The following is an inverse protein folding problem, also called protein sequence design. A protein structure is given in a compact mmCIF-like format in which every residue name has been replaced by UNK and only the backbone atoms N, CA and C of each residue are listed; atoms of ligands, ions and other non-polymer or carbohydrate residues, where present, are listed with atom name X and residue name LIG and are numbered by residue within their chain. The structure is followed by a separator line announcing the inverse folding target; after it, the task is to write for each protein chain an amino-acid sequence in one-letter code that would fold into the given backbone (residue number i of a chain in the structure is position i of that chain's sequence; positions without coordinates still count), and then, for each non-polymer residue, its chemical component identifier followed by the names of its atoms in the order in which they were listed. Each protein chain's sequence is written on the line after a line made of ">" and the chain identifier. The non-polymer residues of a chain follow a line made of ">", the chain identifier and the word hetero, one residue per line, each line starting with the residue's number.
data_IF_155271499457
#
_entry.id   IF_155271499457
#
_cell.length_a   1.000
_cell.length_b   1.000
_cell.length_c   1.000
_cell.angle_alpha   90.00
_cell.angle_beta   90.00
_cell.angle_gamma   90.00
#
_symmetry.space_group_name_H-M   'P 1'
#
loop_
_entity.id
_entity.type
_entity.pdbx_description
1 polymer ?
#
# COMPACT_ATOMS: atom_id res chain seq x y z
N UNK A 1 48.99 -61.91 -6.25
CA UNK A 1 49.23 -62.90 -5.34
C UNK A 1 47.63 -62.78 -4.42
N UNK A 2 46.58 -63.46 -4.76
CA UNK A 2 45.45 -63.54 -3.85
C UNK A 2 46.26 -65.11 -2.65
N UNK A 3 45.41 -65.09 -1.75
CA UNK A 3 44.26 -65.77 -1.51
C UNK A 3 43.58 -65.39 -0.03
N UNK A 4 42.26 -65.30 -0.36
CA UNK A 4 40.78 -66.10 0.33
C UNK A 4 41.48 -66.57 1.82
N UNK A 5 39.96 -66.42 2.30
CA UNK A 5 39.81 -67.67 3.29
C UNK A 5 38.60 -66.79 4.12
N UNK A 6 37.34 -67.05 4.27
CA UNK A 6 35.91 -67.91 4.45
C UNK A 6 35.66 -67.75 6.32
N UNK A 7 34.78 -67.77 7.01
CA UNK A 7 33.40 -68.07 6.97
C UNK A 7 32.58 -68.15 8.13
N UNK A 8 31.44 -68.19 7.19
CA UNK A 8 29.89 -68.48 8.30
C UNK A 8 29.40 -68.36 9.79
N UNK A 9 28.49 -67.55 10.08
CA UNK A 9 26.96 -67.96 9.87
C UNK A 9 26.54 -67.82 11.46
N UNK A 10 25.58 -67.28 11.98
CA UNK A 10 24.25 -68.00 12.05
C UNK A 10 23.12 -67.12 12.68
N UNK A 11 22.19 -67.43 12.84
CA UNK A 11 21.07 -66.70 12.93
C UNK A 11 20.30 -66.39 14.11
N UNK A 12 19.99 -65.70 14.85
CA UNK A 12 18.22 -66.03 15.41
C UNK A 12 18.11 -64.92 15.74
N UNK A 13 16.39 -65.43 15.73
CA UNK A 13 15.27 -64.48 15.38
C UNK A 13 14.82 -64.31 16.96
N UNK A 14 14.54 -63.22 17.02
CA UNK A 14 13.41 -62.79 17.69
C UNK A 14 12.37 -61.82 17.74
N UNK A 15 11.28 -61.98 17.66
CA UNK A 15 9.86 -61.85 17.00
C UNK A 15 9.32 -60.29 17.28
N UNK A 16 8.78 -59.69 16.44
CA UNK A 16 8.07 -58.40 16.45
C UNK A 16 6.69 -58.34 17.72
N UNK A 17 7.07 -56.63 17.61
CA UNK A 17 5.98 -56.39 18.36
C UNK A 17 5.46 -55.31 17.39
N UNK A 18 4.80 -55.39 16.94
CA UNK A 18 3.95 -53.91 16.18
C UNK A 18 3.42 -53.33 17.12
N UNK A 19 3.67 -52.04 17.55
CA UNK A 19 2.66 -51.07 17.98
C UNK A 19 2.26 -50.35 17.00
N UNK A 20 1.11 -50.41 16.50
CA UNK A 20 0.43 -49.65 15.89
C UNK A 20 0.10 -48.23 16.57
N UNK A 21 1.14 -47.12 16.70
CA UNK A 21 0.89 -45.85 17.18
C UNK A 21 0.08 -44.77 15.95
N UNK A 22 -1.22 -44.51 15.96
CA UNK A 22 -1.43 -43.88 15.03
C UNK A 22 -1.25 -42.67 14.69
N UNK A 23 -0.91 -41.94 13.49
CA UNK A 23 -0.50 -41.00 12.66
C UNK A 23 -1.49 -39.87 13.31
N UNK A 24 -1.63 -39.44 14.65
CA UNK A 24 -2.10 -37.80 14.64
C UNK A 24 -1.88 -36.98 13.65
N UNK A 25 -2.63 -35.92 13.30
CA UNK A 25 -2.06 -34.71 12.12
C UNK A 25 -1.51 -33.64 12.82
N UNK A 26 0.03 -33.91 12.89
CA UNK A 26 0.58 -32.76 13.44
C UNK A 26 0.24 -31.47 13.25
N UNK A 27 -0.61 -30.71 12.42
CA UNK A 27 -0.76 -29.54 11.72
C UNK A 27 -1.61 -28.80 12.71
N UNK A 28 -2.00 -29.42 13.77
CA UNK A 28 -2.88 -28.82 14.66
C UNK A 28 -2.28 -28.21 16.09
N UNK A 29 -1.20 -29.03 16.23
CA UNK A 29 -0.20 -28.11 17.40
C UNK A 29 1.12 -27.07 17.45
N UNK A 30 1.27 -27.04 15.40
CA UNK A 30 2.25 -26.10 15.03
C UNK A 30 1.03 -24.64 15.03
N UNK A 31 0.03 -24.80 14.52
CA UNK A 31 -0.42 -23.88 14.64
C UNK A 31 -0.91 -22.61 15.29
N UNK A 32 -1.33 -24.18 16.46
CA UNK A 32 -2.14 -23.58 17.86
C UNK A 32 -0.67 -22.84 18.73
N UNK A 33 0.71 -23.47 18.73
CA UNK A 33 1.75 -23.06 19.30
C UNK A 33 2.02 -21.61 18.74
N UNK A 34 2.44 -21.43 17.44
CA UNK A 34 2.60 -19.93 16.37
C UNK A 34 1.17 -19.26 16.95
N UNK A 35 -0.39 -19.34 17.43
CA UNK A 35 -1.11 -18.97 17.73
C UNK A 35 -0.76 -17.99 19.00
N UNK A 36 -0.27 -18.75 19.59
CA UNK A 36 -0.10 -18.46 21.17
C UNK A 36 1.05 -17.53 21.58
N UNK A 37 1.83 -17.99 20.54
CA UNK A 37 3.30 -17.25 20.07
C UNK A 37 3.14 -15.56 20.02
N UNK A 38 2.02 -15.07 18.91
CA UNK A 38 1.16 -14.33 18.94
C UNK A 38 0.96 -13.51 19.48
N UNK A 39 -0.33 -13.96 20.56
CA UNK A 39 -1.00 -13.29 21.40
C UNK A 39 0.00 -13.03 22.73
N UNK A 40 0.94 -13.67 23.19
CA UNK A 40 1.77 -13.61 24.16
C UNK A 40 2.89 -12.25 24.07
N UNK A 41 3.50 -12.29 22.69
CA UNK A 41 4.16 -11.26 22.10
C UNK A 41 4.03 -10.13 23.29
N UNK A 42 5.41 -9.65 23.56
CA UNK A 42 5.36 -8.05 24.62
C UNK A 42 6.86 -7.59 24.31
N UNK A 43 6.89 -6.62 24.59
CA UNK A 43 8.01 -5.83 23.89
C UNK A 43 7.43 -4.31 23.14
N UNK A 44 8.97 -3.55 22.73
CA UNK A 44 8.24 -2.44 21.31
C UNK A 44 8.34 -2.87 20.06
N UNK A 45 7.29 -2.55 19.51
CA UNK A 45 7.91 -2.74 17.54
C UNK A 45 8.11 -1.55 17.33
N UNK A 46 9.35 -1.23 16.43
CA UNK A 46 9.34 -0.37 15.50
C UNK A 46 9.04 -0.24 14.09
N UNK A 47 8.21 0.85 14.04
CA UNK A 47 7.61 0.84 12.70
C UNK A 47 8.01 1.96 11.93
N UNK A 48 8.67 1.90 10.56
CA UNK A 48 9.18 2.72 9.77
C UNK A 48 7.80 2.97 8.73
N UNK A 49 7.56 4.11 8.69
CA UNK A 49 6.56 5.37 7.91
C UNK A 49 7.42 5.82 6.46
N UNK A 50 6.74 5.58 5.34
CA UNK A 50 7.52 6.26 4.21
C UNK A 50 6.03 6.59 3.78
N UNK A 51 5.21 7.74 4.16
CA UNK A 51 4.23 8.34 3.75
C UNK A 51 3.85 9.65 4.01
N UNK A 52 2.77 10.18 4.20
CA UNK A 52 2.68 11.64 4.33
C UNK A 52 2.00 11.81 5.63
N UNK A 53 1.68 12.80 6.11
CA UNK A 53 1.29 13.12 7.74
C UNK A 53 0.21 12.73 8.09
N UNK A 54 -1.05 12.18 7.17
CA UNK A 54 -1.95 11.98 7.33
C UNK A 54 -1.50 10.50 8.16
N UNK A 55 -0.55 9.68 7.25
CA UNK A 55 -0.11 8.35 7.73
C UNK A 55 0.14 8.53 9.13
N UNK A 56 1.16 9.12 9.35
CA UNK A 56 2.04 9.45 10.68
C UNK A 56 0.57 9.75 11.83
N UNK A 57 0.02 10.31 11.48
CA UNK A 57 -1.43 10.58 12.37
C UNK A 57 -1.99 9.39 12.50
N UNK A 58 -2.70 8.58 11.41
CA UNK A 58 -3.18 7.17 11.81
C UNK A 58 -2.22 6.43 12.70
N UNK A 59 -0.92 6.49 12.63
CA UNK A 59 -0.46 5.53 13.94
C UNK A 59 -0.09 5.83 14.85
N UNK A 60 0.23 7.47 15.35
CA UNK A 60 0.19 7.80 16.57
C UNK A 60 -0.87 8.04 17.26
N UNK A 61 -1.79 8.60 16.72
CA UNK A 61 -3.12 9.09 17.06
C UNK A 61 -4.16 8.09 17.23
N UNK A 62 -3.80 7.03 16.12
CA UNK A 62 -5.03 6.03 16.44
C UNK A 62 -4.65 4.67 16.79
N UNK A 63 -3.89 4.39 15.88
CA UNK A 63 -3.54 2.48 15.74
C UNK A 63 -2.71 2.29 17.51
N UNK A 64 -1.74 3.32 17.44
CA UNK A 64 -0.84 2.97 18.74
C UNK A 64 -1.67 3.07 20.37
N UNK A 65 -2.31 4.00 20.45
CA UNK A 65 -2.82 4.01 21.32
C UNK A 65 -3.83 2.91 21.58
N UNK A 66 -4.47 2.61 20.41
CA UNK A 66 -5.56 1.48 20.62
C UNK A 66 -4.96 0.25 20.83
N UNK A 67 -3.61 0.10 20.35
CA UNK A 67 -3.23 -1.67 20.27
C UNK A 67 -2.02 -1.70 21.54
N UNK A 68 -1.76 -0.73 22.19
CA UNK A 68 -1.29 -0.84 23.49
C UNK A 68 -1.90 -0.60 24.32
N UNK A 69 -3.16 -0.01 24.55
CA UNK A 69 -4.92 -0.27 25.36
C UNK A 69 -5.15 -1.87 25.34
N UNK A 70 -4.98 -2.18 24.24
CA UNK A 70 -5.81 -3.62 24.05
C UNK A 70 -4.61 -5.33 24.08
N UNK A 71 -3.67 -4.46 24.59
CA UNK A 71 -2.21 -5.31 24.73
C UNK A 71 -1.37 -4.77 25.74
N UNK A 72 -1.87 -5.19 26.81
CA UNK A 72 -0.48 -4.47 27.95
C UNK A 72 0.55 -4.93 27.76
N UNK A 73 2.15 -4.33 27.89
CA UNK A 73 3.04 -4.94 27.76
C UNK A 73 3.71 -4.81 26.33
N UNK A 74 2.42 -4.84 25.42
CA UNK A 74 3.03 -4.46 24.16
C UNK A 74 3.65 -2.83 23.92
N UNK A 75 4.66 -2.15 23.18
CA UNK A 75 4.30 -0.63 22.59
C UNK A 75 5.20 -0.86 21.39
N UNK A 76 4.79 0.26 20.77
CA UNK A 76 4.92 0.73 19.51
C UNK A 76 6.06 2.33 19.40
N UNK A 77 6.89 2.08 18.69
CA UNK A 77 7.32 3.65 18.39
C UNK A 77 7.60 3.37 16.82
N UNK A 78 7.00 4.55 16.07
CA UNK A 78 7.60 5.22 15.06
C UNK A 78 8.82 5.96 14.24
N UNK A 79 9.04 5.76 13.17
CA UNK A 79 10.08 6.65 12.52
C UNK A 79 9.18 7.00 10.62
N UNK A 80 8.87 8.43 10.80
CA UNK A 80 8.40 9.33 9.72
C UNK A 80 9.92 9.01 8.77
N UNK A 81 9.34 9.02 7.29
CA UNK A 81 9.81 8.93 5.96
C UNK A 81 9.43 9.90 4.90
N UNK A 82 8.88 11.12 5.07
CA UNK A 82 8.12 12.25 4.62
C UNK A 82 8.12 11.96 3.21
N UNK A 83 7.02 11.89 2.54
CA UNK A 83 7.31 11.49 0.75
C UNK A 83 8.22 10.29 0.72
N UNK A 84 8.77 9.48 1.26
CA UNK A 84 9.45 8.66 0.89
C UNK A 84 10.72 8.88 0.14
N UNK A 85 11.12 10.36 0.25
CA UNK A 85 12.94 10.92 0.23
C UNK A 85 14.27 9.72 0.30
N UNK A 86 13.56 8.87 1.24
CA UNK A 86 14.81 8.11 1.48
C UNK A 86 14.26 6.64 1.98
N UNK A 87 13.56 6.07 0.68
CA UNK A 87 12.83 4.52 0.48
C UNK A 87 14.52 3.97 -0.32
N UNK A 88 15.25 4.62 -0.96
CA UNK A 88 16.27 3.67 -1.36
C UNK A 88 16.90 3.38 -0.18
N UNK A 89 17.38 4.25 0.74
CA UNK A 89 18.41 4.24 1.43
C UNK A 89 17.83 3.32 2.16
N UNK A 90 16.66 3.39 2.92
CA UNK A 90 15.68 2.45 3.72
C UNK A 90 15.80 0.53 3.11
N UNK A 91 15.55 0.29 1.75
CA UNK A 91 15.64 -0.95 0.76
C UNK A 91 17.34 -1.31 1.18
N UNK A 92 18.40 -0.35 1.17
CA UNK A 92 19.53 -0.87 0.62
C UNK A 92 20.16 -1.12 2.65
N UNK A 93 19.09 -0.63 3.42
CA UNK A 93 19.72 -0.82 5.15
C UNK A 93 18.92 -2.62 5.15
N UNK A 94 17.71 -2.24 4.48
CA UNK A 94 17.01 -3.75 4.60
C UNK A 94 18.29 -4.55 3.60
N UNK A 95 18.94 -4.80 2.47
CA UNK A 95 19.02 -5.35 2.41
C UNK A 95 21.02 -5.66 3.02
N UNK A 96 21.05 -4.99 3.05
CA UNK A 96 22.13 -5.32 4.41
C UNK A 96 22.51 -5.72 5.55
N UNK A 97 20.67 -5.78 6.12
CA UNK A 97 20.61 -6.53 6.62
C UNK A 97 20.40 -8.26 7.33
N UNK A 98 19.76 -8.25 5.73
CA UNK A 98 19.10 -9.73 5.31
C UNK A 98 20.72 -10.61 4.92
N UNK A 99 22.02 -9.74 3.91
CA UNK A 99 23.42 -10.52 3.73
C UNK A 99 23.99 -10.72 4.97
N UNK A 100 24.47 -9.22 6.20
CA UNK A 100 24.33 -9.47 7.51
C UNK A 100 24.16 -10.28 8.40
N UNK A 101 22.86 -10.98 8.65
CA UNK A 101 22.24 -11.71 9.52
C UNK A 101 21.79 -10.39 10.61
N UNK A 102 21.93 -9.55 10.60
CA UNK A 102 21.75 -8.49 11.68
C UNK A 102 20.22 -7.87 11.55
N UNK A 103 20.14 -7.10 12.71
CA UNK A 103 18.69 -6.18 12.92
C UNK A 103 18.76 -5.13 11.95
N UNK A 104 17.82 -4.46 11.32
CA UNK A 104 17.64 -3.52 10.18
C UNK A 104 17.32 -2.29 10.96
N UNK A 105 16.74 -2.52 12.43
CA UNK A 105 16.65 -1.48 13.36
C UNK A 105 14.97 -0.99 12.78
N UNK A 106 13.98 -1.61 12.50
CA UNK A 106 12.88 -1.47 12.35
C UNK A 106 12.17 -3.05 12.15
N UNK A 107 10.99 -3.09 12.64
CA UNK A 107 10.29 -4.23 12.82
C UNK A 107 9.19 -4.23 12.03
N UNK A 108 8.79 -3.26 10.94
CA UNK A 108 7.82 -3.14 10.58
C UNK A 108 7.97 -2.11 9.58
N UNK A 109 7.16 -2.17 8.59
CA UNK A 109 7.41 -1.13 7.28
C UNK A 109 5.83 -1.07 6.69
N UNK A 110 5.58 0.42 6.72
CA UNK A 110 4.43 0.74 6.16
C UNK A 110 4.92 1.81 4.95
N UNK A 111 5.22 1.08 3.88
CA UNK A 111 6.37 2.06 2.49
C UNK A 111 5.46 1.24 1.18
N UNK A 112 5.64 1.99 0.39
CA UNK A 112 5.50 1.95 -1.13
C UNK A 112 5.72 0.54 -1.63
N UNK A 113 7.40 0.53 -1.00
CA UNK A 113 8.53 -0.22 -1.69
C UNK A 113 8.42 -1.57 -1.21
N UNK A 114 7.29 -2.32 -0.14
CA UNK A 114 6.78 -3.42 0.43
C UNK A 114 6.60 -4.82 -0.23
N UNK A 115 6.22 -4.23 -1.52
CA UNK A 115 5.95 -5.65 -2.80
C UNK A 115 7.48 -5.38 -3.31
N UNK A 116 8.12 -4.40 -3.92
CA UNK A 116 9.43 -4.42 -4.02
C UNK A 116 10.50 -5.06 -3.15
N UNK A 117 10.34 -4.97 -2.04
CA UNK A 117 11.13 -5.64 -0.56
C UNK A 117 11.08 -7.09 -0.31
N UNK A 118 9.60 -7.68 -0.56
CA UNK A 118 9.28 -8.95 -0.70
C UNK A 118 9.62 -9.27 -1.68
N UNK A 119 10.05 -9.17 -3.08
CA UNK A 119 10.20 -9.95 -4.02
C UNK A 119 11.56 -10.03 -3.87
N UNK A 120 12.68 -9.23 -3.57
CA UNK A 120 13.43 -8.92 -3.14
C UNK A 120 14.20 -10.03 -1.79
N UNK A 121 13.27 -10.59 -1.33
CA UNK A 121 13.62 -11.65 -0.29
C UNK A 121 13.66 -10.56 0.69
N UNK A 122 14.13 -9.54 1.13
CA UNK A 122 13.86 -8.54 1.94
C UNK A 122 12.80 -8.76 3.42
N UNK A 123 12.00 -9.49 3.05
CA UNK A 123 10.62 -9.28 4.10
C UNK A 123 10.24 -11.20 4.40
N UNK A 124 9.98 -11.32 5.90
CA UNK A 124 9.46 -12.32 6.36
C UNK A 124 7.79 -12.74 5.63
N UNK A 125 7.83 -13.63 5.37
CA UNK A 125 6.77 -14.23 4.47
C UNK A 125 5.46 -14.32 5.83
N UNK A 126 4.27 -13.68 5.02
CA UNK A 126 2.92 -13.80 5.90
C UNK A 126 1.61 -15.18 5.42
N UNK A 127 1.24 -15.12 6.25
CA UNK A 127 0.17 -16.03 6.37
C UNK A 127 -0.99 -15.81 7.12
N UNK A 128 -2.14 -16.58 7.48
CA UNK A 128 -3.04 -16.20 8.24
C UNK A 128 -2.49 -17.36 9.68
N UNK A 129 -1.45 -18.31 9.55
CA UNK A 129 -1.20 -18.95 10.63
C UNK A 129 -0.41 -18.08 11.58
N UNK A 130 0.45 -17.28 11.04
CA UNK A 130 1.20 -16.42 11.57
C UNK A 130 0.72 -14.63 11.86
N UNK A 131 -0.39 -14.62 11.28
CA UNK A 131 -1.52 -13.12 11.46
C UNK A 131 -3.03 -13.88 11.45
N UNK A 132 -3.45 -14.41 12.10
CA UNK A 132 -4.69 -14.63 12.04
C UNK A 132 -5.74 -14.16 11.08
N UNK A 133 -6.08 -12.60 11.56
CA UNK A 133 -6.89 -11.68 11.18
C UNK A 133 -6.65 -11.59 9.51
N UNK A 134 -5.59 -11.79 8.83
CA UNK A 134 -5.34 -12.14 7.35
C UNK A 134 -6.37 -13.00 6.76
N UNK A 135 -6.82 -14.03 7.56
CA UNK A 135 -8.59 -14.67 7.16
C UNK A 135 -9.81 -13.71 6.79
N UNK A 136 -9.46 -12.76 7.21
CA UNK A 136 -10.99 -12.30 6.97
C UNK A 136 -10.61 -10.83 5.96
N UNK A 137 -9.58 -11.01 5.05
CA UNK A 137 -9.39 -9.99 4.03
C UNK A 137 -9.83 -11.02 2.51
N UNK A 138 -10.18 -10.16 1.81
CA UNK A 138 -10.45 -10.91 0.70
C UNK A 138 -9.19 -11.54 -0.01
N UNK A 139 -8.96 -12.88 -0.54
CA UNK A 139 -8.01 -13.43 -1.01
C UNK A 139 -7.40 -13.01 -1.90
N UNK A 140 -8.23 -11.87 -2.76
CA UNK A 140 -7.41 -11.42 -4.26
C UNK A 140 -6.62 -10.45 -3.62
N UNK A 141 -6.83 -9.31 -2.43
CA UNK A 141 -6.25 -8.12 -2.16
C UNK A 141 -4.82 -8.78 -0.89
N UNK A 142 -5.32 -10.40 -0.48
CA UNK A 142 -3.92 -11.08 0.18
C UNK A 142 -3.22 -11.42 -0.52
N UNK A 143 -3.66 -11.94 -1.62
CA UNK A 143 -2.30 -12.08 -3.20
C UNK A 143 -2.03 -11.15 -3.62
N UNK A 144 -2.68 -9.62 -3.37
CA UNK A 144 -1.89 -8.95 -4.23
C UNK A 144 -0.41 -8.22 -3.54
N UNK A 145 -0.69 -8.81 -1.99
CA UNK A 145 0.96 -8.91 -1.24
C UNK A 145 1.76 -9.82 -1.39
N UNK A 146 1.67 -10.53 -2.69
CA UNK A 146 2.72 -11.35 -2.88
C UNK A 146 3.06 -12.33 -1.61
N UNK A 147 2.48 -12.79 -0.87
CA UNK A 147 2.93 -13.75 0.02
C UNK A 147 4.04 -12.78 1.51
N UNK A 148 4.09 -11.54 0.96
CA UNK A 148 5.37 -10.59 1.76
C UNK A 148 4.22 -9.97 2.78
N UNK A 149 3.20 -8.69 1.66
CA UNK A 149 2.56 -7.83 2.52
C UNK A 149 1.55 -8.08 3.07
N UNK A 150 0.92 -7.13 3.82
CA UNK A 150 0.12 -7.77 5.03
C UNK A 150 -1.09 -6.09 4.42
N UNK A 151 -2.09 -6.53 3.28
CA UNK A 151 -2.45 -5.41 3.22
C UNK A 151 -3.61 -4.95 4.58
N UNK A 152 -3.67 -3.60 4.50
CA UNK A 152 -4.03 -3.27 5.84
C UNK A 152 -4.89 -2.20 5.80
N UNK A 153 -5.13 -1.09 5.26
CA UNK A 153 -5.64 0.12 4.38
C UNK A 153 -5.94 -0.17 3.07
N UNK A 154 -7.14 0.72 2.83
CA UNK A 154 -7.20 1.31 1.11
C UNK A 154 -7.36 2.25 0.67
N UNK A 155 -7.15 3.45 0.05
CA UNK A 155 -7.39 4.37 -1.12
C UNK A 155 -7.62 4.42 -2.38
N UNK A 156 -8.45 5.27 -2.92
CA UNK A 156 -8.65 5.83 -3.93
C UNK A 156 -7.73 7.58 -4.29
N UNK A 157 -7.81 7.51 -5.63
CA UNK A 157 -7.44 9.12 -6.06
C UNK A 157 -8.75 9.27 -6.24
N UNK A 158 -9.46 10.78 -5.74
CA UNK A 158 -10.35 11.66 -6.19
C UNK A 158 -10.07 12.85 -6.61
N UNK A 159 -11.18 13.27 -7.69
CA UNK A 159 -11.41 14.30 -7.76
C UNK A 159 -12.04 15.59 -7.26
N UNK A 160 -10.77 16.73 -6.40
CA UNK A 160 -11.34 17.45 -5.35
C UNK A 160 -11.47 18.65 -6.17
N UNK A 161 -12.27 19.08 -5.82
CA UNK A 161 -12.73 20.82 -6.31
C UNK A 161 -13.47 21.38 -5.67
N UNK A 162 -13.53 22.80 -5.85
CA UNK A 162 -13.98 23.83 -5.07
C UNK A 162 -15.31 24.06 -5.66
N UNK A 163 -16.73 23.90 -4.99
CA UNK A 163 -17.85 23.98 -5.20
C UNK A 163 -18.87 24.97 -5.17
N UNK A 164 -17.89 25.97 -4.75
CA UNK A 164 -18.28 27.37 -5.04
C UNK A 164 -17.98 27.86 -6.52
N UNK A 165 -16.41 28.07 -7.28
CA UNK A 165 -16.05 27.43 -8.49
C UNK A 165 -17.00 26.93 -9.56
N UNK A 166 -16.69 25.60 -9.30
CA UNK A 166 -16.79 24.74 -9.77
C UNK A 166 -18.37 23.60 -9.35
N UNK A 167 -19.30 24.26 -10.30
CA UNK A 167 -20.97 23.86 -9.65
C UNK A 167 -21.24 22.77 -10.71
N UNK A 168 -20.60 22.08 -11.48
CA UNK A 168 -20.59 21.16 -12.28
C UNK A 168 -19.36 20.47 -12.80
N UNK A 169 -18.75 19.55 -12.27
CA UNK A 169 -17.19 18.85 -11.87
C UNK A 169 -17.78 17.80 -13.02
N UNK A 170 -16.35 17.51 -13.72
CA UNK A 170 -16.00 16.50 -14.65
C UNK A 170 -16.18 15.14 -14.33
N UNK A 171 -17.12 14.83 -15.17
CA UNK A 171 -17.61 12.71 -14.71
C UNK A 171 -16.60 12.09 -15.47
N UNK A 172 -16.28 12.70 -16.88
CA UNK A 172 -14.88 11.74 -17.32
C UNK A 172 -13.60 11.90 -17.40
N UNK A 173 -12.79 11.22 -18.08
CA UNK A 173 -11.43 12.12 -18.45
C UNK A 173 -11.42 13.00 -19.07
N UNK A 174 -12.07 12.58 -20.54
CA UNK A 174 -12.06 13.77 -21.37
C UNK A 174 -13.05 14.88 -20.94
N UNK A 175 -13.87 15.07 -19.99
CA UNK A 175 -14.59 16.02 -19.54
C UNK A 175 -13.05 16.79 -18.78
N UNK A 176 -12.60 16.42 -17.76
CA UNK A 176 -11.71 16.78 -17.12
C UNK A 176 -10.69 17.25 -18.28
N UNK A 177 -9.88 16.99 -18.65
CA UNK A 177 -8.73 17.27 -20.24
C UNK A 177 -9.45 18.67 -20.79
N UNK A 178 -10.61 18.47 -20.97
CA UNK A 178 -11.57 19.80 -21.60
C UNK A 178 -11.53 21.03 -20.99
N UNK A 179 -11.74 20.81 -19.31
CA UNK A 179 -12.00 21.31 -18.31
C UNK A 179 -10.53 22.29 -18.12
N UNK A 180 -9.57 21.40 -17.80
CA UNK A 180 -8.45 21.93 -17.71
C UNK A 180 -7.62 22.58 -18.83
N UNK A 181 -8.32 22.25 -20.14
CA UNK A 181 -7.71 23.55 -20.97
C UNK A 181 -8.32 24.94 -21.37
N UNK A 182 -10.01 24.88 -20.92
CA UNK A 182 -10.45 25.72 -20.46
C UNK A 182 -10.69 26.99 -19.39
N UNK A 183 -9.98 26.44 -18.29
CA UNK A 183 -9.38 27.29 -16.94
C UNK A 183 -8.12 27.38 -16.89
N UNK A 184 -7.07 27.74 -17.44
CA UNK A 184 -5.75 28.04 -17.41
C UNK A 184 -5.41 28.41 -16.08
N UNK A 185 -4.58 27.67 -15.61
CA UNK A 185 -4.17 27.84 -14.30
C UNK A 185 -4.80 27.39 -12.77
N UNK A 186 -5.89 26.73 -13.38
CA UNK A 186 -6.98 26.23 -12.06
C UNK A 186 -6.83 24.81 -11.70
N UNK A 187 -5.81 23.97 -12.43
CA UNK A 187 -5.47 22.69 -12.05
C UNK A 187 -3.86 22.42 -11.45
N UNK A 188 -3.86 21.61 -10.81
CA UNK A 188 -2.84 21.21 -10.48
C UNK A 188 -2.82 19.39 -10.01
N UNK A 189 -1.77 18.55 -10.19
CA UNK A 189 -1.29 17.60 -9.83
C UNK A 189 0.35 17.43 -9.23
N UNK A 190 0.74 16.92 -8.80
CA UNK A 190 1.79 16.88 -7.96
C UNK A 190 2.96 16.06 -8.67
N UNK A 191 4.12 16.04 -9.09
CA UNK A 191 4.83 15.17 -9.49
C UNK A 191 4.62 13.92 -9.13
N UNK A 192 4.73 12.83 -10.27
CA UNK A 192 4.60 11.34 -10.40
C UNK A 192 5.55 10.95 -9.29
N UNK A 193 7.16 11.36 -9.06
CA UNK A 193 7.66 10.69 -8.45
C UNK A 193 7.90 11.53 -6.62
N UNK A 194 6.53 11.99 -6.52
CA UNK A 194 6.59 12.83 -4.85
C UNK A 194 5.56 12.68 -4.43
N UNK A 195 4.61 11.86 -4.97
CA UNK A 195 3.06 11.45 -4.47
C UNK A 195 2.17 10.91 -5.06
N UNK A 196 1.70 9.71 -4.89
CA UNK A 196 0.76 8.67 -5.54
C UNK A 196 -0.78 9.48 -6.52
N UNK A 197 -0.93 11.09 -5.91
CA UNK A 197 -1.90 11.38 -6.33
C UNK A 197 -2.13 11.60 -7.88
N UNK A 198 -0.55 12.69 -7.71
CA UNK A 198 -0.17 12.97 -9.43
C UNK A 198 0.17 11.80 -10.51
N UNK A 199 1.16 10.94 -9.47
CA UNK A 199 1.09 9.53 -10.39
C UNK A 199 -0.63 8.58 -10.82
N UNK A 200 -1.69 8.91 -9.75
CA UNK A 200 -2.82 8.08 -10.30
C UNK A 200 -3.15 8.84 -11.42
N UNK A 201 -2.93 10.29 -11.59
CA UNK A 201 -3.39 11.02 -12.60
C UNK A 201 -2.88 11.08 -14.09
N UNK A 202 -1.61 10.83 -13.82
CA UNK A 202 -0.83 10.35 -14.62
C UNK A 202 -0.95 8.95 -15.35
N UNK A 203 -1.11 8.33 -15.03
CA UNK A 203 -1.10 6.83 -14.92
C UNK A 203 -2.58 6.50 -15.78
N UNK A 204 -4.06 7.45 -15.33
CA UNK A 204 -5.26 7.84 -16.19
C UNK A 204 -5.13 8.45 -17.58
N UNK A 205 -4.67 9.04 -17.62
CA UNK A 205 -4.26 9.94 -18.77
C UNK A 205 -3.15 8.84 -19.43
N UNK A 206 -2.40 8.09 -19.37
CA UNK A 206 -1.65 7.05 -19.97
C UNK A 206 -2.46 6.03 -20.99
N UNK A 207 -3.36 5.52 -19.58
CA UNK A 207 -4.07 4.69 -19.76
C UNK A 207 -5.16 4.75 -21.10
N UNK A 208 -5.56 5.94 -21.27
CA UNK A 208 -6.77 6.56 -22.20
C UNK A 208 -6.05 6.14 -23.47
N UNK A 209 -4.27 5.87 -23.60
CA UNK A 209 -4.16 5.86 -25.15
C UNK A 209 -3.92 4.20 -25.39
N UNK A 210 -3.79 2.95 -24.26
CA UNK A 210 -3.77 1.71 -24.08
C UNK A 210 -4.39 0.98 -24.46
N UNK A 211 -4.54 -0.03 -25.52
CA UNK A 211 -5.34 -1.04 -24.67
C UNK A 211 -5.37 -1.90 -23.85
N UNK A 212 -6.37 -2.92 -23.81
CA UNK A 212 -6.95 -3.25 -22.36
C UNK A 212 -5.75 -4.25 -22.23
N UNK A 213 -4.90 -5.11 -23.02
CA UNK A 213 -4.05 -6.14 -23.22
C UNK A 213 -2.56 -5.61 -22.60
N UNK A 214 -2.35 -4.71 -23.22
CA UNK A 214 -1.09 -3.98 -22.98
C UNK A 214 -0.88 -3.07 -21.43
N UNK A 215 -2.22 -2.64 -21.08
CA UNK A 215 -2.77 -2.36 -19.70
C UNK A 215 -2.16 -3.29 -18.63
N UNK A 216 -3.58 -4.25 -18.78
CA UNK A 216 -2.85 -5.59 -17.83
C UNK A 216 -1.64 -6.31 -17.70
N UNK A 217 -0.85 -6.06 -19.06
CA UNK A 217 0.34 -6.49 -19.13
C UNK A 217 1.40 -5.57 -18.07
N UNK A 218 0.77 -4.42 -18.00
CA UNK A 218 1.58 -3.12 -16.70
C UNK A 218 1.35 -3.52 -15.66
N UNK A 219 0.25 -3.53 -15.52
CA UNK A 219 -0.32 -3.62 -14.10
C UNK A 219 -0.07 -4.93 -13.21
N UNK A 220 0.16 -6.16 -14.00
CA UNK A 220 0.73 -7.77 -13.92
C UNK A 220 1.81 -8.19 -13.53
N UNK A 221 2.68 -7.41 -14.46
CA UNK A 221 4.18 -7.33 -14.42
C UNK A 221 5.05 -6.50 -15.27
N UNK A 222 6.08 -6.88 -15.30
CA UNK A 222 7.08 -5.86 -15.63
C UNK A 222 8.05 -6.39 -16.93
N UNK A 223 7.66 -4.82 -18.23
CA UNK A 223 8.06 -5.52 -19.12
C UNK A 223 8.70 -3.85 -19.73
N UNK A 224 9.76 -3.80 -19.66
CA UNK A 224 10.39 -2.04 -20.22
C UNK A 224 9.98 -2.12 -21.54
N UNK A 225 10.08 -3.15 -23.05
CA UNK A 225 9.27 -2.87 -24.43
C UNK A 225 8.37 -2.29 -24.61
N UNK A 226 7.62 -2.42 -23.34
CA UNK A 226 5.85 -1.20 -23.27
C UNK A 226 5.86 0.01 -22.88
N UNK A 227 7.09 0.38 -22.55
CA UNK A 227 7.95 1.83 -22.31
C UNK A 227 7.16 3.23 -23.55
N UNK A 228 7.41 2.12 -24.82
CA UNK A 228 7.11 3.33 -26.01
C UNK A 228 5.83 3.62 -26.26
N UNK A 229 4.63 2.30 -25.42
CA UNK A 229 3.44 3.08 -25.67
C UNK A 229 2.90 3.82 -24.94
N UNK A 230 3.47 4.54 -24.14
CA UNK A 230 2.82 5.64 -23.35
C UNK A 230 3.21 6.73 -24.22
N UNK A 231 3.99 6.98 -24.73
CA UNK A 231 4.39 8.49 -25.61
C UNK A 231 3.56 9.31 -26.16
N UNK A 232 1.86 8.68 -26.47
CA UNK A 232 0.91 9.45 -26.79
C UNK A 232 0.39 10.22 -25.61
N UNK A 233 0.23 9.36 -24.44
CA UNK A 233 0.40 9.91 -23.46
C UNK A 233 1.04 10.86 -22.79
N UNK A 234 2.14 10.95 -22.95
CA UNK A 234 3.20 12.11 -22.19
C UNK A 234 3.09 13.17 -23.05
N UNK A 235 3.03 13.01 -24.54
CA UNK A 235 2.53 14.11 -25.57
C UNK A 235 0.96 14.89 -25.32
N UNK A 236 0.19 14.27 -25.04
CA UNK A 236 -0.84 14.84 -24.44
C UNK A 236 -0.94 15.57 -23.26
N UNK A 237 0.08 14.65 -22.00
CA UNK A 237 0.16 15.50 -20.30
C UNK A 237 0.98 16.83 -20.71
N UNK A 238 2.09 17.09 -21.88
CA UNK A 238 3.15 17.76 -21.87
C UNK A 238 2.18 19.08 -22.86
N UNK A 239 1.40 18.55 -23.95
CA UNK A 239 0.21 19.51 -24.28
C UNK A 239 -0.78 20.41 -23.37
N UNK A 240 -0.81 20.05 -22.09
CA UNK A 240 -1.56 20.88 -21.03
C UNK A 240 -0.38 21.69 -20.28
N UNK A 241 0.68 21.73 -20.25
CA UNK A 241 1.77 22.30 -19.03
C UNK A 241 1.47 23.69 -19.53
N UNK A 242 1.21 24.42 -20.31
CA UNK A 242 0.22 25.94 -20.46
C UNK A 242 -0.80 26.30 -19.51
N UNK A 243 -1.36 24.99 -19.25
CA UNK A 243 -2.64 25.32 -18.35
C UNK A 243 -2.52 24.76 -17.26
N UNK A 244 -1.89 24.19 -16.89
CA UNK A 244 -1.68 23.53 -15.45
C UNK A 244 -1.22 25.18 -14.65
N UNK A 245 -0.91 24.93 -13.23
CA UNK A 245 -1.10 25.60 -12.18
C UNK A 245 0.48 26.39 -12.57
N UNK A 246 0.71 27.59 -12.90
CA UNK A 246 1.39 28.68 -13.06
C UNK A 246 2.41 28.20 -14.56
N UNK A 247 1.50 27.59 -15.22
CA UNK A 247 2.26 27.29 -16.63
C UNK A 247 2.76 26.42 -16.27
N UNK A 248 2.76 25.18 -15.63
CA UNK A 248 3.66 23.71 -15.44
C UNK A 248 4.19 23.66 -14.61
N UNK A 249 4.02 24.33 -13.29
CA UNK A 249 4.57 24.10 -11.94
C UNK A 249 3.39 22.76 -11.42
N UNK A 250 4.55 22.04 -11.08
CA UNK A 250 4.41 20.77 -10.42
C UNK A 250 4.39 20.69 -9.12
N UNK A 251 3.57 20.90 -7.92
CA UNK A 251 3.94 20.44 -6.20
C UNK A 251 4.90 19.62 -6.06
N UNK A 252 5.65 19.87 -4.72
CA UNK A 252 6.09 18.72 -4.49
C UNK A 252 5.26 18.16 -3.49
N UNK A 253 4.77 16.32 -3.51
CA UNK A 253 3.78 16.00 -2.67
C UNK A 253 2.35 16.40 -3.09
N UNK A 254 1.86 15.24 -1.99
CA UNK A 254 0.27 15.32 -2.25
C UNK A 254 -0.32 16.44 -1.35
N UNK A 255 0.32 17.02 -0.07
CA UNK A 255 -0.04 17.71 1.21
C UNK A 255 0.06 19.42 0.06
N UNK A 256 1.26 19.53 -0.22
CA UNK A 256 1.09 20.87 -1.77
C UNK A 256 -0.09 21.03 -2.29
N UNK A 257 -0.70 19.99 -2.93
CA UNK A 257 -1.58 19.81 -3.75
C UNK A 257 -2.71 20.46 -3.07
N UNK A 258 -3.26 19.70 -1.25
CA UNK A 258 -4.43 20.21 -1.20
C UNK A 258 -4.37 21.76 -0.51
N UNK A 259 -2.68 22.04 -0.12
CA UNK A 259 -2.78 23.27 0.38
C UNK A 259 -3.28 24.56 -0.90
N UNK A 260 -2.76 24.08 -2.12
CA UNK A 260 -3.48 25.06 -3.43
C UNK A 260 -4.63 25.20 -3.74
N UNK A 261 -5.61 24.06 -2.90
CA UNK A 261 -6.91 23.72 -3.15
C UNK A 261 -7.59 24.66 -2.10
N UNK A 262 -7.05 24.36 -0.70
CA UNK A 262 -7.38 24.96 0.55
C UNK A 262 -7.32 26.42 0.67
N UNK A 263 -6.44 26.86 0.15
CA UNK A 263 -6.02 28.45 -0.08
C UNK A 263 -6.80 29.08 -1.21
N UNK A 264 -7.65 28.21 -2.19
CA UNK A 264 -8.20 28.53 -3.64
C UNK A 264 -7.23 29.24 -4.40
N UNK A 265 -5.96 28.83 -4.54
CA UNK A 265 -4.82 29.03 -6.09
C UNK A 265 -4.95 28.17 -6.90
N UNK A 266 -5.71 27.14 -6.68
CA UNK A 266 -6.74 25.99 -7.81
C UNK A 266 -7.76 26.22 -7.44
N UNK A 267 -8.65 25.71 -8.25
CA UNK A 267 -10.16 24.84 -8.24
C UNK A 267 -10.31 23.18 -8.05
N UNK A 268 -9.45 22.76 -8.61
CA UNK A 268 -9.31 21.06 -8.90
C UNK A 268 -8.21 20.96 -8.71
N UNK A 269 -8.21 19.68 -8.60
CA UNK A 269 -7.00 18.66 -8.19
C UNK A 269 -7.42 16.90 -7.99
N UNK A 270 -6.09 16.51 -8.30
CA UNK A 270 -6.60 14.91 -8.06
C UNK A 270 -5.49 14.52 -6.68
N UNK A 271 -6.44 13.66 -5.68
CA UNK A 271 -6.13 13.97 -4.01
C UNK A 271 -6.65 12.57 -3.76
N UNK A 272 -5.73 11.81 -2.79
CA UNK A 272 -5.85 10.90 -1.58
C UNK A 272 -7.47 10.97 -1.12
N UNK A 273 -8.64 9.69 -1.50
CA UNK A 273 -9.86 9.89 -0.48
C UNK A 273 -9.10 10.00 0.85
N UNK A 274 -8.54 9.64 1.57
CA UNK A 274 -7.89 9.47 3.17
C UNK A 274 -7.65 10.83 3.25
N UNK A 275 -6.63 11.60 2.47
CA UNK A 275 -5.86 12.95 2.67
C UNK A 275 -7.54 13.76 2.72
N UNK A 276 -8.15 14.32 1.99
CA UNK A 276 -8.97 14.78 1.53
C UNK A 276 -10.41 14.85 2.63
N UNK A 277 -10.85 14.08 3.13
CA UNK A 277 -11.78 13.62 3.96
C UNK A 277 -10.79 13.82 5.41
N UNK A 278 -9.83 13.16 5.61
CA UNK A 278 -8.79 13.85 6.81
C UNK A 278 -8.67 15.48 6.87
N UNK A 279 -8.52 15.92 6.01
CA UNK A 279 -7.91 17.88 6.00
C UNK A 279 -9.34 18.33 6.30
N UNK A 280 -10.54 17.63 5.60
CA UNK A 280 -11.58 18.29 5.92
C UNK A 280 -12.28 18.06 7.35
N UNK A 281 -11.90 16.91 7.98
CA UNK A 281 -12.11 16.39 9.19
C UNK A 281 -11.51 17.62 10.39
N UNK A 282 -9.91 18.29 9.89
CA UNK A 282 -9.13 18.99 10.71
C UNK A 282 -9.29 20.61 10.60
N UNK A 283 -10.24 20.92 9.68
CA UNK A 283 -10.77 22.09 9.05
C UNK A 283 -9.75 22.61 8.47
N UNK A 284 -8.71 21.85 7.81
CA UNK A 284 -7.65 22.30 7.23
C UNK A 284 -7.76 22.97 5.56
N UNK A 285 -8.65 21.92 5.39
CA UNK A 285 -9.67 22.40 3.73
C UNK A 285 -10.60 22.37 4.18
N UNK A 286 -11.40 23.81 3.15
CA UNK A 286 -12.69 24.12 3.65
C UNK A 286 -13.93 22.75 3.04
N UNK A 287 -14.68 23.08 3.86
CA UNK A 287 -16.14 22.16 4.09
C UNK A 287 -16.71 22.50 2.07
N UNK A 288 -16.77 23.91 1.38
CA UNK A 288 -16.64 24.04 0.70
C UNK A 288 -16.01 23.30 -0.84
N UNK A 289 -14.87 22.76 -0.68
CA UNK A 289 -14.49 21.62 -1.40
C UNK A 289 -14.79 20.56 -1.02
N UNK A 290 -15.31 19.70 -2.16
CA UNK A 290 -16.17 18.49 -3.19
C UNK A 290 -15.12 17.72 -3.41
N UNK A 291 -15.39 16.63 -3.49
CA UNK A 291 -14.60 15.14 -4.27
C UNK A 291 -15.77 14.54 -4.78
N UNK A 292 -14.98 13.73 -5.84
CA UNK A 292 -15.82 12.98 -6.90
C UNK A 292 -15.18 11.53 -7.55
N UNK A 293 -15.25 10.71 -7.92
CA UNK A 293 -14.74 9.82 -8.89
C UNK A 293 -15.24 10.20 -10.32
N UNK A 294 -13.97 10.20 -11.39
CA UNK A 294 -14.52 10.44 -12.42
C UNK A 294 -14.57 9.04 -13.29
N UNK A 295 -14.60 8.79 -14.88
CA UNK A 295 -14.93 7.16 -15.40
C UNK A 295 -14.10 7.38 -16.53
N UNK A 296 -14.25 6.63 -17.14
CA UNK A 296 -13.54 6.25 -18.46
C UNK A 296 -12.18 6.62 -19.13
N UNK A 297 -11.03 6.32 -18.16
CA UNK A 297 -11.05 5.64 -16.92
C UNK A 297 -11.12 6.09 -16.01
N UNK A 298 -11.37 5.69 -14.56
CA UNK A 298 -11.37 6.02 -13.43
C UNK A 298 -10.28 6.13 -12.88
N UNK A 299 -9.85 7.09 -11.36
CA UNK A 299 -8.06 7.49 -10.97
C UNK A 299 -8.22 5.84 -10.52
N UNK A 300 -6.91 5.54 -10.23
CA UNK A 300 -6.42 4.25 -9.35
C UNK A 300 -6.18 4.41 -8.02
N UNK A 301 -6.64 3.44 -7.71
CA UNK A 301 -6.50 3.16 -6.27
C UNK A 301 -6.03 1.49 -5.40
N UNK A 302 -5.69 1.52 -4.61
CA UNK A 302 -4.68 0.53 -4.02
C UNK A 302 -5.02 -0.25 -2.41
N UNK A 303 -4.16 -1.20 -1.76
CA UNK A 303 -4.70 -1.36 -0.95
C UNK A 303 -2.83 -1.11 -0.44
N UNK A 304 -2.83 -0.48 0.54
CA UNK A 304 -1.43 -0.22 1.53
C UNK A 304 -1.07 -1.64 1.87
N UNK A 305 -0.27 -1.89 1.93
CA UNK A 305 0.65 -3.40 2.56
C UNK A 305 1.82 -2.78 3.73
N UNK A 306 1.88 -3.55 5.12
CA UNK A 306 2.31 -3.41 5.79
C UNK A 306 3.85 -4.55 5.43
N UNK A 307 4.86 -4.50 5.69
CA UNK A 307 5.76 -5.50 5.79
C UNK A 307 6.62 -5.71 6.96
N UNK A 308 7.17 -7.04 7.14
CA UNK A 308 7.96 -7.44 8.33
C UNK A 308 9.60 -7.56 8.28
N UNK A 309 10.10 -6.94 8.19
CA UNK A 309 11.64 -7.30 7.74
C UNK A 309 12.22 -8.61 8.37
N UNK A 310 13.15 -9.29 7.21
CA UNK A 310 13.12 -10.68 7.42
C UNK A 310 14.06 -11.23 8.73
N UNK A 311 14.94 -9.90 9.16
CA UNK A 311 15.66 -9.80 10.27
C UNK A 311 15.22 -8.92 11.52
N UNK A 312 13.97 -8.80 11.50
CA UNK A 312 13.43 -7.81 12.71
C UNK A 312 13.61 -8.39 14.05
N UNK A 313 13.90 -7.73 14.88
CA UNK A 313 14.83 -8.12 16.11
C UNK A 313 12.92 -8.88 16.76
N UNK A 314 12.32 -7.81 16.86
CA UNK A 314 10.72 -7.53 17.63
C UNK A 314 9.74 -8.31 16.54
N UNK A 315 9.69 -9.60 15.23
CA UNK A 315 8.89 -10.01 14.40
C UNK A 315 7.61 -9.92 15.09
N UNK A 316 7.78 -11.27 16.56
CA UNK A 316 6.83 -11.64 16.93
C UNK A 316 5.61 -10.27 17.27
N UNK A 317 6.14 -9.01 18.00
CA UNK A 317 5.47 -8.15 18.35
C UNK A 317 4.74 -7.45 16.98
N UNK A 318 5.74 -7.36 16.10
CA UNK A 318 4.90 -6.67 14.83
C UNK A 318 4.20 -7.82 14.13
N UNK A 319 4.24 -9.08 14.12
CA UNK A 319 3.16 -9.67 13.90
C UNK A 319 1.99 -9.72 14.82
N UNK A 320 2.21 -9.50 15.96
CA UNK A 320 1.03 -8.57 17.06
C UNK A 320 0.67 -7.93 16.36
N UNK A 321 1.01 -7.15 16.11
CA UNK A 321 0.86 -5.42 15.83
C UNK A 321 -0.48 -5.23 14.43
N UNK A 322 0.37 -6.10 13.71
CA UNK A 322 -0.27 -6.40 12.26
C UNK A 322 -1.52 -7.07 12.71
N UNK A 323 -1.61 -8.30 13.47
CA UNK A 323 -3.11 -8.69 13.44
C UNK A 323 -3.72 -8.14 14.25
N UNK A 324 -3.46 -7.22 15.24
CA UNK A 324 -4.76 -6.17 15.64
C UNK A 324 -5.36 -5.50 14.52
N UNK A 325 -4.25 -4.58 14.11
CA UNK A 325 -4.48 -3.43 12.55
C UNK A 325 -5.65 -3.89 11.68
N UNK A 326 -5.32 -5.48 11.41
CA UNK A 326 -6.76 -6.64 10.75
C UNK A 326 -8.05 -7.00 11.06
N UNK A 327 -7.81 -6.38 12.89
CA UNK A 327 -8.96 -6.71 13.41
C UNK A 327 -10.00 -5.84 13.52
N UNK A 328 -11.51 -6.12 13.63
CA UNK A 328 -12.35 -5.36 13.38
C UNK A 328 -12.49 -3.87 14.24
N UNK A 329 -11.34 -4.40 15.60
CA UNK A 329 -11.56 -2.98 16.22
C UNK A 329 -10.25 -2.00 15.45
N UNK A 330 -9.14 -2.61 14.98
CA UNK A 330 -8.22 -2.07 14.09
C UNK A 330 -8.48 -1.09 12.77
N UNK A 331 -9.25 -1.99 12.12
CA UNK A 331 -10.31 -1.65 10.97
C UNK A 331 -11.04 -0.18 11.41
N UNK A 332 -11.92 -0.65 12.17
CA UNK A 332 -13.08 1.01 12.85
C UNK A 332 -11.71 2.52 13.36
N UNK A 333 -10.26 1.76 13.78
CA UNK A 333 -9.27 2.81 14.33
C UNK A 333 -9.06 3.99 12.76
N UNK A 334 -8.57 2.82 11.88
CA UNK A 334 -8.54 2.95 10.50
C UNK A 334 -9.28 4.44 9.93
N UNK A 335 -10.50 3.28 9.79
CA UNK A 335 -11.60 3.99 8.96
C UNK A 335 -11.82 5.49 10.01
N UNK A 336 -12.23 5.68 10.97
CA UNK A 336 -12.15 6.97 11.90
C UNK A 336 -11.38 7.99 11.88
N UNK A 337 -9.92 7.76 12.04
CA UNK A 337 -8.81 8.08 12.14
C UNK A 337 -8.71 9.06 10.45
N UNK A 338 -8.31 8.06 9.64
CA UNK A 338 -8.12 8.89 8.36
C UNK A 338 -8.95 8.48 7.50
N UNK A 339 -10.44 8.42 7.20
CA UNK A 339 -10.99 7.60 6.38
C UNK A 339 -10.55 6.67 5.53
N UNK A 340 -9.87 5.45 5.56
CA UNK A 340 -8.59 4.47 5.21
C UNK A 340 -9.94 3.50 4.93
N UNK A 341 -10.02 3.53 3.39
CA UNK A 341 -10.85 1.95 3.31
C UNK A 341 -10.82 0.83 4.35
N UNK A 342 -11.47 0.19 4.71
CA UNK A 342 -11.08 -1.27 5.49
C UNK A 342 -11.10 -2.25 4.38
N UNK A 343 -9.83 -2.86 4.63
CA UNK A 343 -9.34 -3.91 3.42
C UNK A 343 -10.27 -5.47 4.11
N UNK A 344 -10.99 -5.71 5.29
CA UNK A 344 -11.91 -6.82 5.81
C UNK A 344 -13.18 -6.45 5.14
N UNK A 345 -14.28 -7.25 5.46
CA UNK A 345 -15.95 -7.26 4.53
C UNK A 345 -16.21 -5.86 5.89
N UNK A 346 -16.94 -5.37 5.20
CA UNK A 346 -17.37 -4.23 5.72
C UNK A 346 -18.71 -4.18 6.56
N UNK A 347 -19.64 -5.20 6.26
CA UNK A 347 -20.24 -5.42 7.66
C UNK A 347 -19.27 -5.86 9.10
N UNK A 348 -18.10 -6.34 8.97
CA UNK A 348 -17.29 -6.19 10.35
C UNK A 348 -16.80 -4.46 10.59
N UNK A 349 -17.67 -3.65 10.05
CA UNK A 349 -17.05 -2.49 10.60
C UNK A 349 -18.44 -1.58 11.03
N UNK A 350 -17.84 -1.24 11.78
CA UNK A 350 -19.33 -0.34 12.46
C UNK A 350 -20.15 0.65 11.54
N UNK A 351 -21.38 0.38 12.08
CA UNK A 351 -22.28 1.04 10.83
C UNK A 351 -22.26 2.31 10.76
N UNK A 352 -22.18 3.11 11.55
CA UNK A 352 -21.64 4.65 11.25
C UNK A 352 -20.64 5.30 10.49
N UNK A 353 -19.65 4.45 10.63
CA UNK A 353 -18.46 4.26 9.98
C UNK A 353 -18.65 3.64 8.40
N UNK A 354 -19.39 2.81 8.23
CA UNK A 354 -19.71 2.11 6.76
C UNK A 354 -20.06 3.57 5.96
N UNK A 355 -20.99 4.22 6.62
CA UNK A 355 -21.74 5.13 5.91
C UNK A 355 -20.90 5.76 4.73
N UNK A 356 -19.56 6.22 5.39
CA UNK A 356 -18.49 7.10 4.23
C UNK A 356 -17.81 6.53 3.36
N UNK A 357 -18.22 4.95 3.03
CA UNK A 357 -17.83 4.42 1.82
C UNK A 357 -18.45 3.69 1.27
N UNK A 358 -19.90 4.42 1.68
CA UNK A 358 -20.79 4.17 0.38
C UNK A 358 -20.90 4.71 -1.40
N UNK A 359 -19.90 4.87 -1.26
CA UNK A 359 -19.46 5.29 -2.38
C UNK A 359 -18.14 4.61 -3.58
N UNK A 360 -17.58 3.68 -2.43
CA UNK A 360 -16.09 3.20 -2.50
C UNK A 360 -16.21 1.71 -1.93
N UNK A 361 -16.80 1.47 -3.46
CA UNK A 361 -16.41 -0.54 -2.67
C UNK A 361 -14.57 -0.57 -3.59
N UNK A 362 -14.14 -0.69 -2.31
CA UNK A 362 -12.59 -1.51 -2.03
C UNK A 362 -12.83 -2.47 -3.60
N UNK A 363 -13.21 -3.33 -3.40
CA UNK A 363 -12.99 -4.57 -4.55
C UNK A 363 -13.18 -4.02 -5.80
N UNK A 364 -13.68 -2.51 -6.49
CA UNK A 364 -13.66 -2.02 -7.54
C UNK A 364 -12.83 -0.78 -7.72
N UNK A 365 -11.68 -0.90 -7.00
CA UNK A 365 -10.42 -0.01 -7.32
C UNK A 365 -9.83 -0.04 -8.30
N UNK A 366 -9.88 0.43 -9.18
CA UNK A 366 -8.82 0.45 -10.29
C UNK A 366 -7.32 0.35 -10.03
N UNK A 367 -6.48 -1.12 -10.44
CA UNK A 367 -5.52 -0.97 -9.33
C UNK A 367 -4.41 0.17 -10.44
N UNK A 368 -2.93 0.63 -9.86
CA UNK A 368 -1.68 1.18 -10.78
C UNK A 368 -1.10 0.33 -11.80
N UNK A 369 -0.34 0.28 -12.01
CA UNK A 369 0.91 -0.29 -12.68
C UNK A 369 1.80 -0.80 -12.08
N UNK A 370 2.34 -1.94 -11.97
CA UNK A 370 3.34 -3.06 -11.23
C UNK A 370 4.53 -2.03 -10.91
N UNK A 371 4.91 -2.03 -9.55
CA UNK A 371 5.76 -1.30 -8.97
C UNK A 371 7.40 -0.66 -9.30
N UNK A 372 7.89 -1.66 -10.73
CA UNK A 372 8.95 -1.17 -11.26
C UNK A 372 8.28 -0.56 -12.64
N UNK A 373 7.11 -1.04 -13.30
CA UNK A 373 6.59 -0.20 -14.35
C UNK A 373 6.36 1.68 -14.11
N UNK A 374 5.78 1.33 -12.78
CA UNK A 374 5.43 2.56 -12.11
C UNK A 374 6.52 3.83 -11.51
N UNK A 375 7.44 3.13 -11.05
CA UNK A 375 8.74 3.52 -11.78
C UNK A 375 9.45 4.62 -12.82
N UNK A 376 9.77 3.71 -13.84
CA UNK A 376 10.03 3.97 -14.64
C UNK A 376 8.77 5.04 -15.72
N UNK A 377 7.58 5.01 -15.16
CA UNK A 377 6.82 5.59 -15.89
C UNK A 377 7.01 7.47 -15.16
N UNK A 378 7.38 7.03 -13.63
CA UNK A 378 7.75 8.32 -12.90
C UNK A 378 8.94 9.13 -13.45
N UNK A 379 9.76 8.17 -13.52
CA UNK A 379 11.39 8.82 -14.47
C UNK A 379 11.13 9.17 -16.03
N UNK A 380 10.12 8.78 -17.06
CA UNK A 380 9.73 9.33 -17.58
C UNK A 380 8.90 10.47 -18.16
N UNK A 381 8.34 10.73 -17.09
CA UNK A 381 7.31 11.53 -16.81
C UNK A 381 8.20 13.06 -16.43
N UNK A 382 9.38 12.78 -15.63
CA UNK A 382 10.42 13.63 -15.14
C UNK A 382 10.61 14.28 -16.52
N UNK A 383 11.31 13.38 -17.47
CA UNK A 383 12.40 13.76 -18.57
C UNK A 383 11.16 14.04 -19.60
N UNK A 384 10.20 13.43 -20.03
CA UNK A 384 9.19 14.00 -21.20
C UNK A 384 8.28 15.01 -21.12
N UNK A 385 7.82 15.93 -19.93
CA UNK A 385 6.32 16.51 -19.35
C UNK A 385 6.70 17.59 -18.85
N UNK A 386 7.37 17.77 -17.84
CA UNK A 386 8.11 19.65 -17.01
C UNK A 386 8.96 19.79 -18.05
N UNK A 387 9.12 21.32 -18.15
CA UNK A 387 10.17 22.46 -18.61
C UNK A 387 10.23 21.89 -20.15
N UNK A 388 9.07 21.73 -21.20
CA UNK A 388 9.14 21.61 -22.82
C UNK A 388 8.37 22.33 -23.19
#
# INVERSE_FOLDING_TARGET
>A
MIPRRHLLALAAAASAAVALAGCAPTTSTQAQAQNHAVTDASGTARVFISGDTNVQALWDDGIIPAFEKANPGASVTTTLDLHGEHDAQTMATLTSSVQGGSDPGYDLVDAGFTAAAGTGGLLAPVSADTIPNLATVPDATVQAGGGFGIPYRASSVLLAYDSTEVTDPPRTLDDLLAWITAHPGQFAYNSPSTGGSGGAFVTTVLDSHLDDATREKMTTGYDQSLEGAWDAGFDQLRSLNASMYQGGVYPNGNNQVLDLLGTGAIQMAPVWSDQVITAQKSGTLPSTVRYTQISAPAFTGHASFLGIPKTAEHADVARKLADYVLSAEGQAVIASTIAGYPVISLDQVPEDLRAQFSSADPATLRPGYQSQMASDMSNLWDRKVPGQ
#
